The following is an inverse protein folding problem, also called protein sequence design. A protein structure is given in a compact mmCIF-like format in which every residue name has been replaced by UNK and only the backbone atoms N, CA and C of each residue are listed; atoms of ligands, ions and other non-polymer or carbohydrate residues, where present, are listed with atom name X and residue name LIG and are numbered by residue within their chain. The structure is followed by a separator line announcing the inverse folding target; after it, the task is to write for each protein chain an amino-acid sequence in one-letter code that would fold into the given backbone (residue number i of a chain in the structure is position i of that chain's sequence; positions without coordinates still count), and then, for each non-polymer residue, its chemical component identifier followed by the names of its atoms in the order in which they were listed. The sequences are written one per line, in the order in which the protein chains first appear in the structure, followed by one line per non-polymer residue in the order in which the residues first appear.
data_IF_578276730626
#
_entry.id   IF_578276730626
#
_cell.length_a   1.000
_cell.length_b   1.000
_cell.length_c   1.000
_cell.angle_alpha   90.00
_cell.angle_beta   90.00
_cell.angle_gamma   90.00
#
_symmetry.space_group_name_H-M   'P 1'
#
loop_
_entity.id
_entity.type
_entity.pdbx_description
1 polymer ?
#
# COMPACT_ATOMS: atom_id res chain seq x y z
N UNK A 1 -10.77 18.85 9.99
CA UNK A 1 -10.18 18.07 10.66
C UNK A 1 -11.39 16.92 11.51
N UNK A 2 -11.53 15.63 10.91
CA UNK A 2 -11.74 14.20 11.02
C UNK A 2 -12.08 14.25 12.68
N UNK A 3 -12.52 14.40 13.15
CA UNK A 3 -12.52 13.76 14.73
C UNK A 3 -12.61 12.57 14.96
N UNK A 4 -11.03 11.65 15.17
CA UNK A 4 -10.72 10.33 15.10
C UNK A 4 -11.71 10.06 16.11
N UNK A 5 -11.81 8.69 16.22
CA UNK A 5 -12.57 7.76 16.85
C UNK A 5 -12.42 8.06 18.31
N UNK A 6 -13.37 8.46 19.47
CA UNK A 6 -12.62 8.80 20.59
C UNK A 6 -11.27 8.12 21.32
N UNK A 7 -10.71 7.99 21.83
CA UNK A 7 -9.36 7.80 22.34
C UNK A 7 -9.72 7.20 22.90
N UNK A 8 -9.72 5.21 22.65
CA UNK A 8 -10.01 4.52 23.53
C UNK A 8 -8.86 4.32 24.53
N UNK A 9 -9.07 4.10 25.39
CA UNK A 9 -7.83 4.00 26.68
C UNK A 9 -7.16 3.01 26.73
N UNK A 10 -6.15 2.72 25.68
CA UNK A 10 -6.08 1.02 25.66
C UNK A 10 -4.80 1.20 24.66
N UNK A 11 -5.15 1.54 23.73
CA UNK A 11 -4.33 1.50 22.17
C UNK A 11 -2.60 2.13 22.79
N UNK A 12 -1.94 1.61 22.79
CA UNK A 12 -0.26 2.02 23.05
C UNK A 12 0.18 2.80 21.86
N UNK A 13 0.96 3.52 21.98
CA UNK A 13 2.36 4.66 21.05
C UNK A 13 2.71 3.48 19.73
N UNK A 14 2.36 3.88 18.92
CA UNK A 14 3.49 2.62 18.16
C UNK A 14 5.23 2.85 18.11
N UNK A 15 5.00 1.50 18.72
CA UNK A 15 6.77 1.53 19.20
C UNK A 15 7.44 0.74 18.35
N UNK A 16 7.06 0.24 16.82
CA UNK A 16 7.77 -0.13 15.82
C UNK A 16 7.13 -0.18 14.54
N UNK A 17 7.61 0.22 13.01
CA UNK A 17 7.26 0.13 11.60
C UNK A 17 7.80 -0.65 11.32
N UNK A 18 7.13 -1.09 9.73
CA UNK A 18 7.50 -1.98 8.80
C UNK A 18 6.98 -1.74 7.67
N UNK A 19 7.81 -1.82 6.58
CA UNK A 19 7.17 -1.31 5.12
C UNK A 19 7.79 -2.64 4.11
N UNK A 20 6.24 -2.99 3.18
CA UNK A 20 6.67 -4.16 2.26
C UNK A 20 6.10 -3.70 1.14
N UNK A 21 7.71 -3.87 0.17
CA UNK A 21 7.04 -3.09 -0.95
C UNK A 21 7.08 -4.88 -2.30
N UNK A 22 6.16 -5.41 -2.14
CA UNK A 22 5.95 -6.05 -3.54
C UNK A 22 6.79 -5.82 -4.74
N UNK A 23 7.39 -6.91 -5.37
CA UNK A 23 8.45 -6.59 -6.85
C UNK A 23 8.49 -7.78 -7.98
N UNK A 24 8.45 -7.36 -8.87
CA UNK A 24 8.20 -8.58 -9.82
C UNK A 24 9.06 -7.89 -10.97
N UNK A 25 10.40 -8.01 -10.88
CA UNK A 25 11.21 -7.57 -12.15
C UNK A 25 11.23 -5.98 -11.89
N UNK A 26 11.36 -5.71 -10.98
CA UNK A 26 11.35 -3.89 -10.84
C UNK A 26 12.69 -3.28 -10.81
N UNK A 27 13.95 -3.98 -11.25
CA UNK A 27 15.51 -3.28 -11.33
C UNK A 27 15.58 -1.95 -11.17
N UNK A 28 14.46 -1.43 -12.39
CA UNK A 28 14.70 0.08 -12.73
C UNK A 28 14.05 0.94 -11.87
N UNK A 29 13.22 0.64 -11.37
CA UNK A 29 12.28 1.52 -10.39
C UNK A 29 12.29 1.42 -8.95
N UNK A 30 12.76 0.40 -8.56
CA UNK A 30 12.80 0.23 -7.57
C UNK A 30 14.15 1.11 -6.65
N UNK A 31 15.24 1.19 -7.10
CA UNK A 31 15.96 2.04 -6.29
C UNK A 31 15.61 3.92 -6.03
N UNK A 32 14.66 3.92 -6.63
CA UNK A 32 13.88 5.41 -6.21
C UNK A 32 13.03 5.49 -5.45
N UNK A 33 12.26 4.01 -4.81
CA UNK A 33 11.39 3.85 -3.98
C UNK A 33 11.97 3.82 -2.76
N UNK A 34 13.09 2.88 -3.07
CA UNK A 34 14.09 2.42 -1.59
C UNK A 34 14.60 3.99 -1.14
N UNK A 35 15.30 4.96 -1.70
CA UNK A 35 16.18 5.91 -1.53
C UNK A 35 14.88 7.02 -1.01
N UNK A 36 13.55 6.84 -1.04
CA UNK A 36 12.58 7.98 -0.58
C UNK A 36 11.86 7.00 0.77
N UNK A 37 11.67 5.77 0.56
CA UNK A 37 11.44 4.61 2.08
C UNK A 37 12.33 5.01 3.33
N UNK A 38 13.55 4.86 3.19
CA UNK A 38 14.48 5.45 3.95
C UNK A 38 14.45 6.78 4.27
N UNK A 39 14.31 7.74 2.79
CA UNK A 39 14.23 9.06 3.51
C UNK A 39 12.87 9.26 4.99
N UNK A 40 11.91 8.70 4.57
CA UNK A 40 10.58 8.68 5.23
C UNK A 40 10.68 8.04 6.54
N UNK A 41 11.70 6.37 6.29
CA UNK A 41 12.04 5.81 7.48
C UNK A 41 12.78 6.79 8.68
N UNK A 42 14.32 7.31 8.22
CA UNK A 42 15.20 8.28 9.04
C UNK A 42 14.41 9.34 9.51
N UNK A 43 12.70 10.00 9.34
CA UNK A 43 12.19 11.26 9.94
C UNK A 43 11.57 10.52 11.33
N UNK A 44 11.78 9.08 11.65
CA UNK A 44 10.75 8.62 12.66
C UNK A 44 12.03 8.30 13.56
N UNK A 45 11.26 8.32 14.99
CA UNK A 45 12.33 8.06 16.48
C UNK A 45 11.92 6.53 16.61
N UNK A 46 10.79 5.61 16.10
CA UNK A 46 10.61 3.95 16.10
C UNK A 46 11.86 3.41 14.98
N UNK A 47 12.30 2.06 15.36
CA UNK A 47 12.79 0.97 14.91
C UNK A 47 11.73 1.36 13.19
N UNK A 48 12.25 1.17 12.47
CA UNK A 48 11.32 1.20 10.59
C UNK A 48 12.07 -0.09 9.95
N UNK A 49 11.61 -1.42 10.08
CA UNK A 49 12.59 -2.35 8.70
C UNK A 49 11.26 -2.52 7.75
N UNK A 50 12.70 -2.27 6.15
CA UNK A 50 12.13 -2.13 4.92
C UNK A 50 12.51 -3.55 4.51
N UNK A 51 11.34 -4.18 3.75
CA UNK A 51 11.16 -5.21 3.27
C UNK A 51 10.97 -5.37 1.83
N UNK A 52 11.57 -5.94 0.88
CA UNK A 52 11.12 -6.34 -0.54
C UNK A 52 10.62 -7.75 -0.65
N UNK A 53 9.94 -8.14 -1.24
CA UNK A 53 9.43 -9.43 -1.51
C UNK A 53 9.57 -9.38 -2.84
N UNK A 54 10.74 -10.45 -2.85
CA UNK A 54 11.14 -10.58 -4.86
C UNK A 54 10.35 -11.64 -5.10
N UNK A 55 8.92 -11.29 -6.06
CA UNK A 55 8.18 -12.52 -6.15
C UNK A 55 8.52 -13.24 -7.86
N UNK A 56 8.92 -14.32 -7.54
CA UNK A 56 9.66 -14.45 -9.58
C UNK A 56 10.29 -13.74 -10.39
N UNK A 57 11.18 -13.18 -9.45
CA UNK A 57 12.20 -12.13 -10.21
C UNK A 57 13.45 -12.68 -11.40
N UNK A 58 13.13 -12.19 -12.32
CA UNK A 58 14.13 -12.88 -13.59
C UNK A 58 15.36 -11.57 -13.53
N UNK A 59 15.48 -10.41 -13.03
CA UNK A 59 16.36 -9.71 -13.25
C UNK A 59 17.26 -9.25 -12.25
N UNK A 60 17.76 -8.07 -11.50
CA UNK A 60 18.33 -7.91 -10.62
C UNK A 60 17.90 -7.16 -9.49
N UNK A 61 16.85 -7.25 -9.45
CA UNK A 61 15.34 -6.93 -8.59
C UNK A 61 16.08 -7.26 -7.04
N UNK A 62 16.31 -8.80 -6.51
CA UNK A 62 16.71 -9.00 -5.33
C UNK A 62 18.08 -8.06 -5.20
N UNK A 63 19.38 -8.04 -6.11
CA UNK A 63 20.15 -7.47 -5.71
C UNK A 63 20.02 -5.66 -5.60
N UNK A 64 19.48 -5.29 -6.05
CA UNK A 64 19.32 -4.42 -5.89
C UNK A 64 18.31 -3.31 -4.61
N UNK A 65 17.68 -4.46 -4.08
CA UNK A 65 16.85 -4.05 -2.81
C UNK A 65 17.68 -4.33 -1.86
N UNK A 66 18.63 -5.38 -1.48
CA UNK A 66 20.03 -5.57 -0.64
C UNK A 66 20.84 -4.56 -0.74
N UNK A 67 21.13 -3.84 -1.81
CA UNK A 67 22.47 -2.77 -1.96
C UNK A 67 21.41 -1.75 -1.53
N UNK A 68 20.27 -1.55 -1.91
CA UNK A 68 19.53 -0.47 -1.15
C UNK A 68 19.16 -0.45 0.45
N UNK A 69 19.44 -1.20 1.07
CA UNK A 69 19.33 -1.51 2.56
C UNK A 69 18.38 -2.22 3.06
N UNK A 70 17.40 -2.88 1.93
CA UNK A 70 16.37 -3.56 2.41
C UNK A 70 16.33 -5.15 2.79
N UNK A 71 15.70 -5.55 3.34
CA UNK A 71 15.40 -6.96 3.52
C UNK A 71 14.56 -7.63 2.63
N UNK A 72 15.45 -9.05 2.19
CA UNK A 72 14.74 -9.47 0.62
C UNK A 72 14.27 -10.81 1.36
N UNK A 73 12.63 -10.89 0.80
CA UNK A 73 11.79 -12.52 0.76
C UNK A 73 11.70 -12.66 -0.67
N UNK A 74 12.20 -13.63 -0.91
CA UNK A 74 11.85 -14.71 -2.27
C UNK A 74 11.06 -15.38 -2.74
N UNK A 75 9.95 -15.27 -3.22
CA UNK A 75 8.96 -16.50 -3.55
C UNK A 75 8.41 -16.46 -5.21
N UNK A 76 7.21 -17.50 -5.21
CA UNK A 76 7.12 -18.14 -6.89
C UNK A 76 5.97 -17.78 -7.12
N UNK A 77 5.35 -17.22 -6.59
CA UNK A 77 3.90 -16.81 -6.11
C UNK A 77 3.17 -15.88 -7.34
N UNK A 78 3.61 -15.41 -8.02
CA UNK A 78 2.93 -14.35 -9.24
C UNK A 78 1.82 -13.37 -8.80
N UNK A 79 1.61 -13.55 -7.51
CA UNK A 79 0.30 -13.06 -6.84
C UNK A 79 0.78 -11.62 -5.65
N UNK A 80 0.53 -10.82 -6.30
CA UNK A 80 0.64 -9.54 -5.35
C UNK A 80 0.36 -9.92 -3.85
N UNK A 81 -1.07 -9.81 -3.83
CA UNK A 81 -1.62 -10.35 -2.67
C UNK A 81 -0.42 -11.47 -1.79
N UNK A 82 -0.09 -12.54 -2.25
CA UNK A 82 0.80 -13.71 -1.63
C UNK A 82 2.49 -12.37 -0.98
N UNK A 83 2.34 -12.07 -1.93
CA UNK A 83 4.19 -11.23 -1.87
C UNK A 83 3.60 -10.26 -1.00
N UNK A 84 2.79 -9.53 -0.76
CA UNK A 84 2.35 -8.36 1.14
C UNK A 84 2.35 -9.67 2.00
N UNK A 85 1.69 -10.89 1.61
CA UNK A 85 1.32 -11.77 3.07
C UNK A 85 2.41 -12.54 3.39
N UNK A 86 3.32 -12.76 2.21
CA UNK A 86 4.92 -13.42 2.82
C UNK A 86 5.56 -12.01 3.26
N UNK A 87 5.75 -10.73 3.25
CA UNK A 87 5.97 -9.75 3.59
C UNK A 87 5.68 -9.28 5.10
N UNK A 88 4.43 -9.27 5.36
CA UNK A 88 3.98 -8.82 6.71
C UNK A 88 4.76 -10.12 7.72
N UNK A 89 4.51 -11.62 7.30
CA UNK A 89 4.37 -12.39 7.78
C UNK A 89 5.92 -12.32 8.40
N UNK A 90 7.08 -11.72 7.31
CA UNK A 90 8.24 -11.73 8.13
C UNK A 90 8.70 -10.08 9.27
N UNK A 91 7.95 -9.43 8.52
CA UNK A 91 7.81 -8.31 9.46
C UNK A 91 7.44 -8.73 11.01
N UNK A 92 6.08 -9.12 10.94
CA UNK A 92 5.46 -10.12 12.33
C UNK A 92 6.34 -10.70 13.30
N UNK A 93 7.31 -11.47 12.35
CA UNK A 93 8.47 -12.22 13.01
C UNK A 93 9.89 -11.64 13.65
N UNK A 94 10.37 -10.29 12.52
CA UNK A 94 11.34 -8.86 13.32
C UNK A 94 10.62 -8.40 14.42
N UNK A 95 9.03 -8.43 14.90
CA UNK A 95 9.03 -7.37 15.70
C UNK A 95 7.83 -8.05 16.52
N UNK A 96 8.18 -9.78 16.69
CA UNK A 96 7.46 -10.49 17.73
C UNK A 96 8.04 -10.03 18.96
N UNK A 97 8.75 -9.55 19.28
CA UNK A 97 9.35 -8.91 20.76
C UNK A 97 8.36 -7.74 21.23
N UNK A 98 7.58 -7.43 19.91
CA UNK A 98 6.29 -6.28 20.08
C UNK A 98 4.79 -6.46 20.59
N UNK A 99 4.41 -5.73 21.33
CA UNK A 99 2.46 -6.09 21.17
C UNK A 99 2.22 -5.48 19.79
N UNK A 100 1.97 -6.21 18.99
CA UNK A 100 0.88 -6.15 17.89
C UNK A 100 0.04 -4.98 17.96
N UNK A 101 -0.68 -4.27 18.95
CA UNK A 101 -1.27 -3.19 19.06
C UNK A 101 -0.22 -2.25 18.59
N UNK A 102 0.99 -1.90 19.04
CA UNK A 102 1.83 -0.93 19.02
C UNK A 102 2.84 -1.39 17.82
N UNK A 103 2.53 -1.82 17.03
CA UNK A 103 3.56 -2.38 15.63
C UNK A 103 2.46 -2.00 14.01
N UNK A 104 3.11 -0.95 13.45
CA UNK A 104 2.46 -0.46 12.22
C UNK A 104 2.91 -1.00 11.15
N UNK A 105 2.06 -1.82 10.50
CA UNK A 105 2.60 -2.38 8.84
C UNK A 105 1.96 -1.25 7.65
N UNK A 106 2.94 -0.97 7.21
CA UNK A 106 2.87 -0.38 5.62
C UNK A 106 2.89 -0.95 4.27
N UNK A 107 1.89 -0.83 3.22
CA UNK A 107 2.96 -1.49 1.84
C UNK A 107 2.20 -0.20 1.05
N UNK A 108 3.58 -0.16 0.02
CA UNK A 108 4.06 0.76 -1.06
C UNK A 108 4.47 0.01 -2.40
N UNK A 109 3.89 0.47 -3.73
CA UNK A 109 4.62 -0.43 -4.55
C UNK A 109 5.87 0.08 -5.12
N UNK A 110 7.10 -1.23 -5.66
CA UNK A 110 7.97 -0.88 -6.04
C UNK A 110 8.29 0.19 -6.95
N UNK A 111 7.83 1.09 -7.93
CA UNK A 111 7.69 1.72 -8.73
C UNK A 111 7.07 3.00 -8.20
N UNK A 112 6.66 3.38 -6.87
CA UNK A 112 6.17 4.24 -6.17
C UNK A 112 7.36 5.21 -5.11
N UNK A 113 6.94 6.33 -5.17
CA UNK A 113 7.80 6.89 -4.14
C UNK A 113 6.82 7.94 -3.18
N UNK A 114 7.27 7.38 -2.32
CA UNK A 114 6.53 8.21 -1.20
C UNK A 114 6.89 9.47 -0.90
N UNK A 115 6.33 10.23 -0.30
CA UNK A 115 6.88 11.74 0.36
C UNK A 115 7.55 11.69 1.58
N UNK A 116 8.91 12.83 2.33
CA UNK A 116 9.44 11.57 3.38
C UNK A 116 9.04 12.40 4.45
N UNK A 117 7.40 12.76 4.43
CA UNK A 117 6.59 12.28 5.93
C UNK A 117 5.49 11.23 5.59
N UNK A 118 5.60 10.58 4.83
CA UNK A 118 4.29 9.46 4.52
C UNK A 118 4.41 8.64 5.46
N UNK A 119 5.55 8.10 6.18
CA UNK A 119 5.33 6.83 7.47
C UNK A 119 4.91 7.58 8.74
N UNK A 120 5.60 8.93 8.73
CA UNK A 120 5.23 10.15 10.17
C UNK A 120 3.65 9.78 9.84
N UNK A 121 2.73 10.72 8.99
CA UNK A 121 1.84 10.93 8.82
C UNK A 121 0.83 9.59 9.08
N UNK A 122 1.34 8.44 8.78
CA UNK A 122 0.32 7.00 9.04
C UNK A 122 0.62 7.02 10.42
N UNK A 123 1.57 7.09 11.09
CA UNK A 123 1.91 6.61 12.19
C UNK A 123 1.36 7.79 13.47
N UNK A 124 1.32 9.34 12.95
CA UNK A 124 -0.12 10.36 13.22
C UNK A 124 -1.69 9.71 13.15
N UNK A 125 -1.93 9.25 11.95
CA UNK A 125 -3.10 8.60 12.30
C UNK A 125 -3.50 7.16 13.36
N UNK A 126 -2.19 6.38 13.19
CA UNK A 126 -2.40 4.72 13.92
C UNK A 126 -2.68 5.44 15.65
N UNK A 127 -1.86 6.68 16.04
CA UNK A 127 -1.66 6.94 17.28
C UNK A 127 -3.26 7.76 17.61
N UNK A 128 -3.54 8.50 16.76
CA UNK A 128 -5.37 8.81 16.84
C UNK A 128 -5.93 7.83 16.92
N UNK A 129 -6.25 6.71 16.79
CA UNK A 129 -6.75 5.62 17.35
C UNK A 129 -7.10 5.26 15.87
N UNK A 130 -6.67 5.18 14.60
CA UNK A 130 -7.18 4.55 13.28
C UNK A 130 -6.26 3.14 13.39
N UNK A 131 -6.66 1.96 12.42
CA UNK A 131 -6.62 0.59 12.55
C UNK A 131 -5.91 0.75 11.04
N UNK A 132 -6.42 1.14 10.24
CA UNK A 132 -6.08 1.02 8.75
C UNK A 132 -6.43 2.91 8.15
N UNK A 133 -5.30 3.13 7.33
CA UNK A 133 -5.34 4.19 6.96
C UNK A 133 -4.93 4.08 5.27
N UNK A 134 -5.59 4.86 4.66
CA UNK A 134 -5.93 4.52 3.09
C UNK A 134 -5.16 6.09 2.28
N UNK A 135 -4.38 6.09 1.84
CA UNK A 135 -4.08 7.26 1.02
C UNK A 135 -4.26 7.16 -0.73
N UNK A 136 -3.91 8.47 -1.39
CA UNK A 136 -4.18 8.12 -2.55
C UNK A 136 -2.61 8.21 -2.92
N UNK A 137 -3.29 8.01 -4.47
CA UNK A 137 -1.78 7.87 -5.34
C UNK A 137 -1.92 9.23 -6.56
N UNK A 138 -0.88 9.36 -6.81
CA UNK A 138 -0.36 10.72 -8.17
C UNK A 138 0.29 10.03 -9.18
N UNK A 139 -0.05 10.81 -10.65
CA UNK A 139 0.58 10.03 -11.50
C UNK A 139 1.43 11.39 -12.33
N UNK A 140 2.68 11.43 -12.41
CA UNK A 140 3.84 12.76 -12.78
C UNK A 140 4.79 12.34 -14.12
N UNK A 141 4.45 11.08 -14.35
CA UNK A 141 5.32 10.53 -15.79
C UNK A 141 4.16 9.68 -16.73
N UNK A 142 3.79 10.61 -18.16
CA UNK A 142 2.67 10.14 -18.80
C UNK A 142 3.44 9.52 -19.97
N UNK A 143 4.50 9.89 -20.06
CA UNK A 143 4.95 9.22 -21.31
C UNK A 143 3.81 8.25 -22.27
N UNK A 144 4.35 8.18 -23.47
CA UNK A 144 3.22 7.44 -24.25
C UNK A 144 1.79 7.46 -24.08
N UNK A 145 1.51 7.79 -23.15
CA UNK A 145 -0.26 7.89 -22.62
C UNK A 145 -0.95 9.35 -24.02
N UNK A 146 -1.91 9.05 -23.95
CA UNK A 146 -2.92 10.15 -25.33
C UNK A 146 -3.15 11.42 -24.31
N UNK A 147 -2.94 12.82 -24.66
CA UNK A 147 -2.69 14.24 -23.91
C UNK A 147 -4.52 14.15 -23.07
N UNK A 148 -5.38 13.10 -23.08
CA UNK A 148 -6.60 13.47 -22.57
C UNK A 148 -6.62 12.56 -21.36
N UNK A 149 -5.55 11.73 -21.21
CA UNK A 149 -5.46 10.53 -19.84
C UNK A 149 -4.94 11.36 -18.54
N UNK A 150 -4.01 12.22 -18.51
CA UNK A 150 -3.70 13.25 -17.34
C UNK A 150 -4.94 13.96 -17.08
N UNK A 151 -5.69 14.23 -18.01
CA UNK A 151 -7.01 15.25 -17.18
C UNK A 151 -7.98 14.28 -16.66
N UNK A 152 -8.41 13.50 -17.48
CA UNK A 152 -9.49 12.34 -17.13
C UNK A 152 -8.75 11.65 -15.93
N UNK A 153 -7.46 11.77 -15.47
CA UNK A 153 -7.32 11.18 -14.72
C UNK A 153 -7.15 11.93 -12.97
N UNK A 154 -7.08 13.24 -12.97
CA UNK A 154 -7.08 14.03 -12.31
C UNK A 154 -8.44 14.69 -12.04
N UNK A 155 -9.66 14.54 -12.79
CA UNK A 155 -10.72 14.74 -12.23
C UNK A 155 -11.50 13.66 -11.66
N UNK A 156 -11.23 12.26 -12.06
CA UNK A 156 -11.40 11.46 -11.50
C UNK A 156 -10.79 11.46 -9.73
N UNK A 157 -9.93 11.60 -9.65
CA UNK A 157 -8.95 12.05 -8.56
C UNK A 157 -8.74 13.29 -7.72
N UNK A 158 -9.95 14.14 -8.12
CA UNK A 158 -9.77 15.52 -7.91
C UNK A 158 -10.70 15.80 -6.18
N UNK A 159 -10.29 15.25 -5.34
CA UNK A 159 -10.22 15.19 -3.93
C UNK A 159 -10.13 15.88 -2.93
N UNK A 160 -8.74 16.58 -3.22
CA UNK A 160 -8.23 17.04 -1.91
C UNK A 160 -7.60 16.10 -1.30
N UNK A 161 -7.11 17.18 -0.30
CA UNK A 161 -6.82 16.60 1.39
C UNK A 161 -7.65 15.86 1.94
N UNK A 162 -8.78 15.95 1.68
CA UNK A 162 -10.15 15.25 2.24
C UNK A 162 -10.66 13.90 1.86
N UNK A 163 -11.57 13.31 2.66
CA UNK A 163 -11.61 12.21 2.11
C UNK A 163 -12.22 11.52 0.93
N UNK A 164 -11.57 10.15 0.63
CA UNK A 164 -11.71 9.70 -0.38
C UNK A 164 -12.15 8.20 -0.72
N UNK A 165 -12.93 7.75 -2.12
CA UNK A 165 -13.32 6.56 -2.16
C UNK A 165 -12.59 5.75 -2.62
N UNK A 166 -11.04 5.80 -2.57
CA UNK A 166 -10.02 5.44 -3.53
C UNK A 166 -9.33 4.22 -2.25
N UNK A 167 -9.06 2.77 -3.00
CA UNK A 167 -8.16 2.03 -2.32
C UNK A 167 -7.10 1.09 -2.92
N UNK A 168 -5.60 1.64 -2.65
CA UNK A 168 -4.74 1.49 -3.22
C UNK A 168 -3.56 0.50 -2.14
N UNK A 169 -3.44 -0.57 -2.94
CA UNK A 169 -2.03 -1.38 -1.77
C UNK A 169 -0.81 -0.62 -2.26
N UNK A 170 -0.45 0.23 -3.11
CA UNK A 170 0.12 1.35 -2.96
C UNK A 170 0.55 2.06 -2.33
N UNK A 171 -0.40 2.50 -0.99
CA UNK A 171 -0.79 3.39 -0.16
C UNK A 171 -1.42 2.89 0.77
N UNK A 172 -1.38 2.19 1.50
CA UNK A 172 -1.84 1.33 2.76
C UNK A 172 -1.22 1.65 4.15
N UNK A 173 -1.69 1.49 5.20
CA UNK A 173 -1.24 1.03 6.42
C UNK A 173 -2.42 0.45 7.03
N UNK A 174 -1.64 -0.50 7.94
CA UNK A 174 -2.78 -1.16 8.91
C UNK A 174 -1.70 -1.59 10.70
N UNK A 175 -2.50 -1.36 11.32
CA UNK A 175 -1.75 -1.72 12.46
C UNK A 175 -1.87 -3.31 12.79
N UNK A 176 -0.81 -3.84 13.19
CA UNK A 176 -1.00 -5.33 13.16
C UNK A 176 -1.48 -5.99 13.88
N UNK A 177 -2.23 -5.88 14.88
CA UNK A 177 -3.31 -6.50 15.38
C UNK A 177 -4.56 -6.35 14.83
N UNK A 178 -5.02 -5.44 13.83
CA UNK A 178 -5.58 -4.96 13.06
C UNK A 178 -5.54 -5.99 11.84
N UNK A 179 -4.25 -6.32 11.67
CA UNK A 179 -4.28 -7.35 10.34
C UNK A 179 -4.39 -8.84 10.53
N UNK A 180 -3.96 -9.00 11.98
CA UNK A 180 -3.88 -10.59 12.33
C UNK A 180 -5.52 -10.68 12.39
N UNK A 181 -6.83 -9.72 13.09
CA UNK A 181 -7.96 -10.02 13.07
C UNK A 181 -8.63 -10.16 11.88
N UNK A 182 -7.89 -9.59 10.92
CA UNK A 182 -8.76 -9.69 9.43
C UNK A 182 -8.14 -11.24 9.01
N UNK A 183 -7.01 -11.85 9.12
CA UNK A 183 -6.87 -12.73 8.96
C UNK A 183 -5.86 -12.68 7.59
N UNK A 184 -5.39 -11.39 7.24
CA UNK A 184 -4.30 -11.18 6.60
C UNK A 184 -4.57 -10.51 5.12
N UNK A 185 -3.60 -10.87 4.17
CA UNK A 185 -3.84 -10.33 2.80
C UNK A 185 -4.33 -11.67 2.12
N UNK A 186 -4.96 -11.77 1.39
CA UNK A 186 -5.53 -12.79 0.58
C UNK A 186 -4.79 -12.85 -0.81
N UNK A 187 -3.55 -14.28 -1.14
CA UNK A 187 -3.28 -14.43 -2.62
C UNK A 187 -3.72 -14.14 -4.01
N UNK A 188 -4.05 -12.99 -3.89
CA UNK A 188 -5.20 -12.61 -5.09
C UNK A 188 -4.04 -12.21 -6.02
N UNK A 189 -4.01 -12.06 -7.00
CA UNK A 189 -3.40 -11.10 -8.07
C UNK A 189 -3.55 -9.84 -8.12
N UNK A 190 -5.28 -9.47 -8.00
CA UNK A 190 -5.12 -8.00 -8.00
C UNK A 190 -6.64 -8.38 -6.81
N UNK A 191 -7.13 -6.91 -6.49
CA UNK A 191 -7.93 -6.43 -5.57
C UNK A 191 -7.81 -7.08 -3.90
N UNK A 192 -6.58 -7.62 -3.40
CA UNK A 192 -6.29 -7.57 -2.31
C UNK A 192 -6.13 -6.51 -1.39
N UNK A 193 -5.92 -5.17 -1.86
CA UNK A 193 -6.06 -3.96 -0.98
C UNK A 193 -7.71 -4.15 -0.81
N UNK A 194 -8.54 -4.06 -1.82
CA UNK A 194 -10.05 -4.06 -1.57
C UNK A 194 -10.55 -5.24 -0.65
N UNK A 195 -9.89 -6.29 -0.97
CA UNK A 195 -10.32 -7.71 -0.06
C UNK A 195 -9.68 -7.44 2.03
N UNK A 196 -8.38 -6.70 1.74
CA UNK A 196 -8.18 -6.36 3.44
C UNK A 196 -8.89 -5.51 3.32
N UNK A 197 -9.29 -4.38 3.01
CA UNK A 197 -10.43 -2.95 3.31
C UNK A 197 -11.72 -3.55 3.84
N UNK A 198 -12.13 -4.68 3.50
CA UNK A 198 -13.73 -5.72 3.41
C UNK A 198 -13.83 -6.56 4.77
N UNK A 199 -12.74 -6.71 4.26
CA UNK A 199 -12.29 -7.77 6.16
C UNK A 199 -12.05 -6.78 7.37
N UNK A 200 -11.17 -5.99 7.18
CA UNK A 200 -10.83 -4.72 8.12
C UNK A 200 -12.14 -4.27 8.82
N UNK A 201 -12.89 -3.95 7.80
CA UNK A 201 -14.68 -2.98 7.80
C UNK A 201 -15.24 -4.17 8.53
N UNK A 202 -15.52 -5.46 7.96
CA UNK A 202 -16.37 -6.36 9.15
C UNK A 202 -15.78 -6.66 10.18
N UNK A 203 -14.70 -6.82 10.33
CA UNK A 203 -13.84 -6.99 11.84
C UNK A 203 -14.02 -5.92 13.09
N UNK A 204 -15.04 -4.43 12.57
CA UNK A 204 -15.24 -3.20 12.94
C UNK A 204 -13.75 -2.53 13.42
N UNK A 205 -12.78 -2.68 12.80
CA UNK A 205 -11.49 -1.76 12.46
C UNK A 205 -11.92 -0.54 11.94
N UNK A 206 -11.55 0.96 12.79
CA UNK A 206 -11.28 2.12 12.36
C UNK A 206 -10.01 2.46 11.28
N UNK A 207 -11.20 2.96 10.43
CA UNK A 207 -10.67 3.23 8.62
C UNK A 207 -10.94 4.74 8.68
N UNK A 208 -9.29 4.94 8.05
CA UNK A 208 -9.59 6.04 7.30
C UNK A 208 -9.17 6.44 6.11
N UNK A 209 -9.67 7.26 5.17
CA UNK A 209 -9.21 7.79 4.19
C UNK A 209 -8.53 8.80 3.96
N UNK A 210 -7.12 8.73 3.91
CA UNK A 210 -6.32 9.83 4.10
C UNK A 210 -5.87 10.78 2.70
N UNK A 211 -6.37 11.59 2.18
CA UNK A 211 -6.15 12.46 1.27
C UNK A 211 -4.55 13.47 1.32
N UNK A 212 -4.14 13.70 2.62
CA UNK A 212 -3.54 14.31 2.48
C UNK A 212 -1.83 13.50 2.87
N UNK A 213 -2.06 12.48 2.63
CA UNK A 213 -0.91 11.66 2.00
C UNK A 213 -0.61 10.85 0.60
N UNK A 214 -0.31 11.91 -0.32
CA UNK A 214 -0.39 10.98 -1.83
C UNK A 214 0.62 10.62 -1.81
N UNK A 215 0.82 9.67 -2.61
CA UNK A 215 2.14 8.63 -3.28
C UNK A 215 2.18 9.03 -4.50
N UNK A 216 3.47 9.04 -5.02
CA UNK A 216 3.83 9.07 -6.63
C UNK A 216 3.96 7.81 -6.94
N UNK A 217 3.12 7.36 -8.37
CA UNK A 217 3.15 5.97 -8.49
C UNK A 217 3.52 6.19 -10.19
N UNK A 218 4.32 5.44 -10.43
CA UNK A 218 4.47 5.43 -11.93
C UNK A 218 3.17 5.29 -13.11
N UNK A 219 3.40 5.91 -13.97
CA UNK A 219 1.82 6.07 -15.01
C UNK A 219 2.33 5.14 -16.25
N UNK A 220 3.30 3.61 -15.95
CA UNK A 220 3.40 3.08 -16.97
C UNK A 220 2.17 2.30 -17.58
N UNK A 221 2.28 2.00 -18.83
CA UNK A 221 1.04 1.56 -19.81
C UNK A 221 0.97 -0.02 -19.65
N UNK A 222 2.22 -0.53 -19.40
CA UNK A 222 2.04 -2.39 -19.58
C UNK A 222 2.07 -2.43 -17.93
N UNK A 223 0.75 -2.66 -17.76
CA UNK A 223 -0.08 -3.62 -16.16
C UNK A 223 0.93 -5.14 -16.39
N UNK A 224 1.25 -4.95 -14.75
CA UNK A 224 1.68 -6.54 -14.39
C UNK A 224 1.05 -6.74 -13.59
N UNK A 225 0.22 -6.35 -13.05
CA UNK A 225 -1.23 -6.84 -12.36
C UNK A 225 -2.17 -6.87 -13.50
N UNK A 226 -3.00 -7.54 -13.90
CA UNK A 226 -4.41 -7.87 -14.10
C UNK A 226 -5.16 -6.96 -13.65
N UNK A 227 -6.38 -5.92 -14.30
CA UNK A 227 -7.11 -5.18 -13.30
C UNK A 227 -6.28 -3.96 -12.23
N UNK A 228 -5.01 -3.96 -12.14
CA UNK A 228 -4.00 -2.92 -11.69
C UNK A 228 -4.54 -1.68 -11.27
N UNK A 229 -3.54 -0.78 -11.15
CA UNK A 229 -3.58 0.79 -11.70
C UNK A 229 -3.42 0.94 -13.25
N UNK A 230 -2.31 0.21 -13.44
CA UNK A 230 -2.13 0.42 -14.56
C UNK A 230 -2.78 -0.09 -15.98
N UNK A 231 -4.42 -0.83 -15.56
CA UNK A 231 -5.25 -1.30 -16.31
C UNK A 231 -6.36 -0.16 -15.93
N UNK A 232 -6.07 0.90 -15.01
CA UNK A 232 -7.06 2.05 -14.83
C UNK A 232 -6.78 2.82 -16.10
N UNK A 233 -5.39 3.65 -16.01
CA UNK A 233 -4.72 4.34 -17.18
C UNK A 233 -5.27 3.73 -18.43
N UNK A 234 -4.87 2.36 -18.55
CA UNK A 234 -5.27 2.57 -19.84
C UNK A 234 -6.84 2.21 -20.55
N UNK A 235 -7.97 2.03 -19.50
CA UNK A 235 -9.19 2.18 -19.66
C UNK A 235 -9.59 3.50 -19.99
N UNK A 236 -8.90 4.58 -19.40
CA UNK A 236 -8.94 5.88 -19.75
C UNK A 236 -7.93 6.20 -20.82
N UNK A 237 -7.07 5.81 -21.35
CA UNK A 237 -6.65 5.68 -22.53
C UNK A 237 -7.39 5.27 -23.46
N UNK A 238 -8.22 4.35 -23.75
CA UNK A 238 -9.25 3.48 -24.61
C UNK A 238 -10.89 4.75 -24.56
N UNK A 239 -11.06 5.80 -23.88
CA UNK A 239 -11.75 6.25 -23.66
C UNK A 239 -12.90 5.76 -22.93
N UNK A 240 -13.13 4.57 -22.63
CA UNK A 240 -13.67 3.58 -22.05
C UNK A 240 -14.25 4.20 -20.19
N UNK A 241 -15.76 4.32 -20.19
CA UNK A 241 -16.07 4.58 -18.60
C UNK A 241 -15.26 3.64 -17.76
N UNK A 242 -14.30 3.69 -16.77
CA UNK A 242 -13.49 2.54 -15.99
C UNK A 242 -15.43 2.01 -15.45
N UNK A 243 -15.76 1.18 -15.58
CA UNK A 243 -17.06 0.52 -14.66
C UNK A 243 -16.38 0.48 -13.49
N UNK A 244 -17.23 1.19 -12.69
CA UNK A 244 -16.88 1.19 -10.59
C UNK A 244 -16.96 -0.99 -10.72
N UNK A 245 -15.49 -0.96 -10.26
CA UNK A 245 -15.88 -2.35 -9.71
C UNK A 245 -16.94 -3.03 -9.45
N UNK A 246 -17.61 -4.22 -9.71
CA UNK A 246 -19.23 -4.75 -9.56
C UNK A 246 -18.88 -4.98 -7.95
N UNK A 247 -19.90 -4.42 -7.77
CA UNK A 247 -20.02 -5.10 -6.12
C UNK A 247 -20.20 -6.20 -5.60
N UNK A 248 -19.97 -7.07 -6.89
CA UNK A 248 -19.90 -8.63 -6.90
C UNK A 248 -19.19 -9.21 -6.48
N UNK A 249 -18.04 -8.84 -5.42
CA UNK A 249 -17.30 -9.29 -5.31
C UNK A 249 -17.54 -9.58 -3.51
N UNK A 250 -18.40 -8.70 -3.28
CA UNK A 250 -19.05 -8.78 -1.82
C UNK A 250 -20.05 -10.63 -1.46
N UNK A 251 -20.85 -10.61 -2.42
CA UNK A 251 -22.24 -11.99 -2.79
C UNK A 251 -21.22 -13.24 -2.41
N UNK A 252 -20.17 -12.78 -3.11
CA UNK A 252 -19.53 -14.81 -3.39
C UNK A 252 -18.52 -15.02 -1.90
N UNK A 253 -18.63 -14.50 -1.01
CA UNK A 253 -18.13 -15.00 0.37
C UNK A 253 -18.85 -15.33 1.40
N UNK A 254 -20.14 -15.74 0.92
CA UNK A 254 -21.07 -16.15 2.00
C UNK A 254 -21.52 -17.46 1.07
N UNK A 255 -20.80 -18.71 1.02
CA UNK A 255 -21.56 -19.67 0.72
C UNK A 255 -20.48 -20.83 0.90
#
# INVERSE_FOLDING_TARGET
MSDGPGVSDGLGAIAAAGVVVPAHNEEALLPACLVALRRAASALQVPVHLLVVADRCSDRTAAVARAGGAQVVSIQARKVGAARAAGIRELLRLTSGSDPSAVWLATTDADTVVPPGWLRRQLEYANAGWDVVLGTVTVTDWDGHPPHVPVAFEERYAFGAGPHPHVHGANLGIRASAYLATGGFRPLRTAEDHAMLAAATQAGCPVVHAGDIPVQTSGRRLARAPRGFSNLLRTLADGRDAETVPEDVCQRATG
#
